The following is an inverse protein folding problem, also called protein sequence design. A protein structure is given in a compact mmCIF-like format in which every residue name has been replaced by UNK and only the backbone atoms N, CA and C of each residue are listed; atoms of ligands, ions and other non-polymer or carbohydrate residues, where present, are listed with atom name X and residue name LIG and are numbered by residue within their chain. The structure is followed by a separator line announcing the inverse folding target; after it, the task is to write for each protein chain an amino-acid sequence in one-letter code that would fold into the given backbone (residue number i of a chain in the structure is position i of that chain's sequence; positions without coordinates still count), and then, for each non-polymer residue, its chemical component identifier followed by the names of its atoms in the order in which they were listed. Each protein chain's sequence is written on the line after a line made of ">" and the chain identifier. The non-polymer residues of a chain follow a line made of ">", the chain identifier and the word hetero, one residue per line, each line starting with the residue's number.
data_IF_194806872274
#
_entry.id   IF_194806872274
#
_cell.length_a   1.000
_cell.length_b   1.000
_cell.length_c   1.000
_cell.angle_alpha   90.00
_cell.angle_beta   90.00
_cell.angle_gamma   90.00
#
_symmetry.space_group_name_H-M   'P 1'
#
loop_
_entity.id
_entity.type
_entity.pdbx_description
1 polymer ?
#
# COMPACT_ATOMS: atom_id res chain seq x y z
N UNK A 1 8.94 -13.90 9.94
CA UNK A 1 7.79 -12.95 10.39
C UNK A 1 6.49 -13.29 9.61
N UNK A 2 5.55 -12.74 10.26
CA UNK A 2 4.24 -13.06 9.36
C UNK A 2 3.68 -11.87 8.54
N UNK A 3 2.99 -12.22 7.37
CA UNK A 3 2.31 -11.09 6.63
C UNK A 3 1.77 -10.01 7.11
N UNK A 4 1.44 -10.34 8.35
CA UNK A 4 0.18 -9.73 9.41
C UNK A 4 1.39 -8.78 9.86
N UNK A 5 2.25 -8.97 10.36
CA UNK A 5 3.45 -7.87 11.33
C UNK A 5 4.01 -7.32 9.55
N UNK A 6 4.21 -7.20 8.63
CA UNK A 6 4.63 -6.52 7.69
C UNK A 6 3.22 -5.36 7.53
N UNK A 7 2.35 -5.86 7.69
CA UNK A 7 0.47 -4.84 7.52
C UNK A 7 0.63 -4.31 8.86
N UNK A 8 0.69 -4.55 9.83
CA UNK A 8 0.49 -3.98 11.57
C UNK A 8 1.82 -3.06 11.71
N UNK A 9 2.80 -3.60 11.43
CA UNK A 9 4.30 -2.96 11.86
C UNK A 9 4.91 -1.39 11.32
N UNK A 10 4.45 -1.87 9.42
CA UNK A 10 5.30 -1.24 8.45
C UNK A 10 4.47 -0.41 7.89
N UNK A 11 3.39 -0.79 6.98
CA UNK A 11 2.35 -0.02 6.80
C UNK A 11 1.30 0.50 7.29
N UNK A 12 0.56 0.13 8.88
CA UNK A 12 0.15 0.98 9.52
C UNK A 12 0.52 1.36 10.63
N UNK A 13 2.00 1.69 10.62
CA UNK A 13 3.02 2.54 11.33
C UNK A 13 2.69 4.18 11.26
N UNK A 14 2.87 4.49 12.88
CA UNK A 14 2.81 6.31 12.66
C UNK A 14 4.00 6.78 11.57
N UNK A 15 3.44 7.76 11.48
CA UNK A 15 3.87 8.94 9.91
C UNK A 15 3.53 9.96 10.63
N UNK A 16 4.63 11.35 11.54
CA UNK A 16 3.81 12.11 11.78
C UNK A 16 3.02 12.51 12.59
N UNK A 17 2.68 10.99 13.09
CA UNK A 17 0.97 11.28 14.31
C UNK A 17 -0.08 11.06 13.24
N UNK A 18 0.47 10.57 11.93
CA UNK A 18 -1.02 9.88 10.74
C UNK A 18 -0.41 8.59 10.48
N UNK A 19 -1.34 7.55 9.91
CA UNK A 19 -1.42 6.41 9.34
C UNK A 19 -1.98 5.91 8.51
N UNK A 20 -1.81 5.20 7.58
CA UNK A 20 -2.44 4.48 6.39
C UNK A 20 -4.07 4.19 6.60
N UNK A 21 -5.25 4.63 6.04
CA UNK A 21 -6.59 4.33 6.65
C UNK A 21 -6.71 2.72 6.47
N UNK A 22 -5.88 2.33 5.31
CA UNK A 22 -6.08 0.28 5.39
C UNK A 22 -4.98 0.41 4.44
N UNK A 23 -4.60 -1.05 4.70
CA UNK A 23 -3.08 -1.54 3.74
C UNK A 23 -3.48 -3.22 3.86
N UNK A 24 -3.35 -3.42 2.81
CA UNK A 24 -3.16 -4.61 2.13
C UNK A 24 -1.63 -5.77 1.26
N UNK A 25 -1.43 -6.64 1.89
CA UNK A 25 -0.49 -7.37 0.91
C UNK A 25 -0.85 -8.44 -0.17
N UNK A 26 -1.31 -8.69 -1.35
CA UNK A 26 -2.02 -9.62 -2.32
C UNK A 26 -0.88 -10.01 -3.18
N UNK A 27 -1.17 -11.36 -2.95
CA UNK A 27 -0.50 -12.40 -4.02
C UNK A 27 -0.62 -11.78 -5.92
N UNK A 28 0.29 -12.22 -6.87
CA UNK A 28 0.07 -11.86 -8.22
C UNK A 28 -1.11 -12.88 -8.62
N UNK A 29 -1.94 -13.75 -8.00
CA UNK A 29 -2.77 -14.79 -8.41
C UNK A 29 -4.03 -14.06 -7.46
N UNK A 30 -4.32 -12.92 -6.70
CA UNK A 30 -5.59 -12.54 -6.01
C UNK A 30 -5.42 -13.08 -4.83
N UNK A 31 -4.58 -13.70 -4.23
CA UNK A 31 -4.60 -14.25 -2.70
C UNK A 31 -4.13 -13.02 -1.84
N UNK A 32 -5.52 -12.79 -1.10
CA UNK A 32 -4.64 -12.00 0.73
C UNK A 32 -3.72 -12.68 1.28
N UNK A 33 -2.36 -12.16 1.39
CA UNK A 33 -1.60 -12.80 2.00
C UNK A 33 -1.64 -11.94 3.83
N UNK A 34 -2.39 -10.85 3.67
CA UNK A 34 -2.52 -9.81 4.94
C UNK A 34 -3.28 -8.78 4.77
N UNK A 35 -3.91 -8.29 5.73
CA UNK A 35 -5.06 -7.20 5.14
C UNK A 35 -4.85 -6.56 6.51
N UNK A 36 -5.02 -4.94 6.64
CA UNK A 36 -5.79 -4.22 8.03
C UNK A 36 -7.61 -4.71 7.80
N UNK A 37 -8.28 -4.67 8.95
CA UNK A 37 -9.27 -4.84 9.68
C UNK A 37 -10.16 -4.42 8.32
N UNK A 38 -9.92 -3.12 8.15
CA UNK A 38 -10.77 -2.12 7.52
C UNK A 38 -10.17 -2.05 5.55
N UNK A 39 -10.04 -2.64 5.43
CA UNK A 39 -9.39 -2.61 3.49
C UNK A 39 -10.77 -3.21 2.82
N UNK A 40 -10.94 -2.49 2.07
CA UNK A 40 -12.41 -2.10 1.30
C UNK A 40 -12.65 -3.05 0.32
N UNK A 41 -13.75 -3.53 -0.01
CA UNK A 41 -13.26 -4.49 -1.12
C UNK A 41 -14.32 -3.57 -2.89
N UNK A 42 -14.35 -2.32 -2.58
CA UNK A 42 -14.73 -1.69 -4.34
C UNK A 42 -14.41 -0.46 -3.92
N UNK A 43 -13.49 0.38 -3.98
CA UNK A 43 -13.39 1.93 -4.07
C UNK A 43 -13.42 2.13 -5.62
N UNK A 44 -14.03 3.06 -6.29
CA UNK A 44 -13.28 4.24 -7.36
C UNK A 44 -12.08 5.19 -7.46
N UNK A 45 -10.98 5.08 -7.40
CA UNK A 45 -10.09 6.05 -7.62
C UNK A 45 -9.92 6.31 -9.03
N UNK A 46 -9.05 7.88 -9.33
CA UNK A 46 -8.93 8.62 -10.63
C UNK A 46 -7.28 8.02 -10.57
N UNK A 47 -6.38 7.24 -11.84
CA UNK A 47 -5.30 7.05 -11.67
C UNK A 47 -4.81 8.62 -12.36
N UNK A 48 -3.60 8.43 -11.36
CA UNK A 48 -2.39 9.05 -11.47
C UNK A 48 -1.51 9.02 -11.80
N UNK A 49 -0.32 10.25 -11.70
CA UNK A 49 1.33 9.68 -12.55
C UNK A 49 1.08 8.46 -11.43
N UNK A 50 1.82 7.15 -11.99
CA UNK A 50 2.67 6.28 -10.95
C UNK A 50 4.08 5.95 -12.07
N UNK A 51 4.60 5.37 -11.95
CA UNK A 51 6.00 4.65 -12.61
C UNK A 51 5.33 3.29 -13.07
N UNK A 52 5.72 3.20 -14.40
CA UNK A 52 5.29 2.03 -16.14
C UNK A 52 6.03 0.82 -14.88
N UNK A 53 5.22 -0.36 -14.80
CA UNK A 53 5.06 -1.32 -13.80
C UNK A 53 5.52 -1.76 -12.91
N UNK A 54 5.73 -0.55 -12.00
CA UNK A 54 6.47 -0.64 -10.87
C UNK A 54 5.62 -0.29 -9.93
N UNK A 55 4.74 1.10 -10.01
CA UNK A 55 3.90 1.61 -9.25
C UNK A 55 2.73 1.80 -9.72
N UNK A 56 1.23 2.04 -9.00
CA UNK A 56 -0.04 2.60 -9.87
C UNK A 56 -0.64 3.72 -8.51
N UNK A 57 -0.84 4.51 -8.90
CA UNK A 57 -1.07 5.54 -7.98
C UNK A 57 -2.96 6.22 -8.73
N UNK A 58 -3.41 6.29 -7.50
CA UNK A 58 -4.91 6.82 -7.47
C UNK A 58 -5.09 7.78 -6.71
N UNK A 59 -6.74 8.48 -7.16
CA UNK A 59 -7.08 9.80 -5.88
C UNK A 59 -8.38 9.76 -5.89
N UNK A 60 -8.99 9.49 -5.08
CA UNK A 60 -10.27 9.34 -4.31
C UNK A 60 -10.55 11.66 -3.50
N UNK A 61 -10.89 11.93 -4.31
CA UNK A 61 -11.37 13.96 -3.43
C UNK A 61 -9.59 13.86 -2.94
N UNK A 62 -9.87 13.85 -1.42
CA UNK A 62 -8.82 14.41 -0.40
C UNK A 62 -7.53 13.29 -0.40
N UNK A 63 -8.35 12.28 -0.16
CA UNK A 63 -7.45 10.76 -0.08
C UNK A 63 -7.00 9.80 -1.43
N UNK A 64 -6.07 8.63 -1.45
CA UNK A 64 -5.86 8.19 -2.61
C UNK A 64 -5.03 6.49 -1.84
N UNK A 65 -4.71 5.91 -2.93
CA UNK A 65 -4.40 4.68 -3.16
C UNK A 65 -2.57 5.08 -4.14
N UNK A 66 -1.97 3.79 -3.01
CA UNK A 66 -0.98 4.01 -4.05
C UNK A 66 -0.20 1.94 -3.78
N UNK A 67 -0.30 1.48 -5.18
CA UNK A 67 0.18 0.41 -5.27
C UNK A 67 1.71 -0.05 -5.79
N UNK A 68 2.06 -0.64 -5.11
CA UNK A 68 3.62 -1.15 -5.14
C UNK A 68 3.53 -3.14 -5.98
N UNK A 69 4.11 -2.94 -6.71
CA UNK A 69 4.35 -4.02 -7.56
C UNK A 69 5.87 -4.94 -7.25
N UNK A 70 5.81 -5.88 -6.63
CA UNK A 70 6.96 -6.81 -6.16
C UNK A 70 7.10 -8.35 -7.15
N UNK A 71 8.00 -9.20 -6.59
CA UNK A 71 8.27 -10.32 -7.47
C UNK A 71 7.10 -11.03 -7.66
N UNK A 72 6.25 -11.48 -6.55
CA UNK A 72 5.60 -11.76 -5.80
C UNK A 72 3.98 -11.44 -5.81
N UNK A 73 3.93 -10.61 -4.89
CA UNK A 73 2.93 -9.22 -4.80
C UNK A 73 2.75 -7.77 -4.95
N UNK A 74 1.55 -7.61 -4.89
CA UNK A 74 1.22 -5.98 -5.09
C UNK A 74 0.83 -5.44 -2.88
N UNK A 75 1.58 -4.60 -2.90
CA UNK A 75 1.73 -4.19 -1.63
C UNK A 75 0.74 -2.49 -1.95
N UNK A 76 -0.09 -2.47 -1.30
CA UNK A 76 -1.44 -1.54 -1.04
C UNK A 76 -1.02 -0.29 0.30
N UNK A 77 -1.57 1.18 -0.35
CA UNK A 77 -1.81 1.83 1.09
C UNK A 77 -2.74 2.35 0.56
N UNK A 78 -3.64 2.57 1.47
CA UNK A 78 -4.75 3.70 1.21
C UNK A 78 -4.66 4.48 2.39
N UNK A 79 -4.69 5.98 2.00
CA UNK A 79 -4.97 6.65 3.08
C UNK A 79 -6.06 8.27 2.61
N UNK A 80 -5.98 8.91 3.66
CA UNK A 80 -7.21 10.10 3.63
C UNK A 80 -6.39 11.07 4.38
N UNK A 81 -7.43 12.19 4.40
CA UNK A 81 -6.62 13.14 5.39
C UNK A 81 -6.82 12.87 6.57
N UNK A 82 -5.48 13.59 6.98
CA UNK A 82 -4.28 14.27 6.58
C UNK A 82 -3.36 14.18 6.10
N UNK A 83 -3.26 12.61 5.87
CA UNK A 83 -2.25 11.99 5.67
C UNK A 83 -1.93 12.86 3.81
N UNK A 84 -0.59 12.32 3.49
CA UNK A 84 -0.66 13.40 2.24
C UNK A 84 -0.06 12.25 1.58
N UNK A 85 -0.20 12.28 -0.49
CA UNK A 85 0.06 11.27 -0.96
C UNK A 85 1.58 10.98 -1.28
N UNK A 86 2.59 11.72 -0.66
CA UNK A 86 3.80 11.70 -1.01
C UNK A 86 4.15 10.67 0.38
N UNK A 87 3.46 10.51 1.64
CA UNK A 87 3.57 9.72 2.83
C UNK A 87 3.59 8.78 2.32
N UNK A 88 2.09 8.42 1.79
CA UNK A 88 1.51 6.89 1.30
C UNK A 88 2.72 6.43 0.23
N UNK A 89 2.81 7.01 -0.27
CA UNK A 89 4.00 6.33 -1.32
C UNK A 89 5.27 5.97 -0.63
N UNK A 90 5.97 6.91 0.04
CA UNK A 90 7.24 6.13 0.83
C UNK A 90 6.69 5.12 1.67
N UNK A 91 6.04 4.65 2.03
CA UNK A 91 5.80 3.79 2.78
C UNK A 91 5.23 2.52 2.43
N UNK A 92 4.61 2.58 0.98
CA UNK A 92 3.93 1.70 0.50
C UNK A 92 5.66 1.06 -0.75
N UNK A 93 6.31 1.63 -0.71
CA UNK A 93 7.36 1.52 -1.80
C UNK A 93 8.31 1.36 -1.16
N UNK A 94 8.94 1.82 0.12
CA UNK A 94 9.75 1.26 0.67
C UNK A 94 9.64 -0.28 1.50
N UNK A 95 8.67 -0.80 1.76
CA UNK A 95 7.92 -1.99 2.00
C UNK A 95 8.21 -3.21 0.71
N UNK A 96 7.24 -2.49 -0.36
CA UNK A 96 7.56 -3.13 -1.67
C UNK A 96 9.56 -3.40 -1.90
N UNK A 97 10.24 -1.97 -1.77
CA UNK A 97 11.50 -2.51 -2.53
C UNK A 97 12.15 -3.27 -1.36
N UNK A 98 12.06 -3.41 0.11
CA UNK A 98 12.51 -4.11 0.82
C UNK A 98 12.31 -5.74 0.25
N UNK A 99 11.12 -6.01 0.37
CA UNK A 99 10.20 -7.46 -0.30
C UNK A 99 11.37 -8.03 -1.62
N UNK A 100 11.42 -7.08 -2.77
CA UNK A 100 12.09 -7.04 -3.70
C UNK A 100 13.42 -7.77 -3.85
N UNK A 101 14.03 -6.94 -2.43
CA UNK A 101 15.49 -7.51 -2.09
C UNK A 101 15.27 -8.63 -1.52
N UNK A 102 14.61 -9.20 -0.56
CA UNK A 102 14.20 -10.37 0.11
C UNK A 102 14.28 -11.30 -1.12
N UNK A 103 13.54 -11.62 -2.12
CA UNK A 103 13.27 -12.25 -3.74
C UNK A 103 11.91 -12.33 -3.39
N UNK A 104 10.87 -11.59 -3.07
CA UNK A 104 9.52 -11.67 -2.64
C UNK A 104 8.36 -10.83 -3.77
#
# INVERSE_FOLDING_TARGET
>A
MSWQAYVDDHLLCDIEGQHLSAAAIVGHDGSVWAQSENFPEGTKYMVIQGEPGVVIRGKKGTGGITIKKTGMSLIIGIYDEPMTPGQCNMVVERLGDYLIEQGF
#
